data_IF_146742456803
#
_entry.id   IF_146742456803
#
_cell.length_a   1.000
_cell.length_b   1.000
_cell.length_c   1.000
_cell.angle_alpha   90.00
_cell.angle_beta   90.00
_cell.angle_gamma   90.00
#
_symmetry.space_group_name_H-M   'P 1'
#
loop_
_entity.id
_entity.type
_entity.pdbx_description
1 polymer ?
#
# COMPACT_ATOMS: atom_id res chain seq x y z
N UNK A 1 -10.09 -2.72 -13.34
CA UNK A 1 -11.43 -2.49 -12.44
C UNK A 1 -10.42 -1.48 -11.17
N UNK A 2 -11.35 -0.42 -10.60
CA UNK A 2 -10.62 0.65 -10.24
C UNK A 2 -10.77 -0.20 -8.81
N UNK A 3 -9.95 0.54 -7.66
CA UNK A 3 -9.57 0.47 -6.55
C UNK A 3 -9.02 -0.88 -6.21
N UNK A 4 -8.56 -1.21 -4.68
CA UNK A 4 -7.61 -2.39 -3.92
C UNK A 4 -7.85 -3.36 -4.85
N UNK A 5 -7.34 -4.15 -5.63
CA UNK A 5 -7.55 -5.22 -5.83
C UNK A 5 -6.65 -6.81 -5.67
N UNK A 6 -6.98 -7.82 -5.03
CA UNK A 6 -6.95 -8.55 -4.57
C UNK A 6 -6.67 -10.02 -5.81
N UNK A 7 -6.80 -11.82 -4.51
CA UNK A 7 -6.22 -12.61 -5.51
C UNK A 7 -6.07 -12.83 -6.92
N UNK A 8 -6.74 -13.46 -7.56
CA UNK A 8 -6.69 -13.89 -9.06
C UNK A 8 -6.07 -12.30 -9.38
N UNK A 9 -6.77 -11.57 -9.45
CA UNK A 9 -6.98 -10.39 -10.69
C UNK A 9 -5.61 -9.49 -9.79
N UNK A 10 -4.69 -9.68 -8.82
CA UNK A 10 -3.60 -9.22 -8.61
C UNK A 10 -3.06 -9.87 -8.93
N UNK A 11 -2.71 -10.87 -9.08
CA UNK A 11 -1.79 -11.97 -10.14
C UNK A 11 -1.54 -12.03 -11.54
N UNK A 12 -3.13 -11.82 -12.06
CA UNK A 12 -2.74 -11.20 -13.31
C UNK A 12 -2.40 -10.12 -13.74
N UNK A 13 -2.30 -9.32 -12.90
CA UNK A 13 -1.87 -7.82 -13.04
C UNK A 13 -0.16 -8.02 -13.26
N UNK A 14 0.41 -8.75 -12.44
CA UNK A 14 1.59 -9.02 -12.61
C UNK A 14 2.24 -9.87 -13.33
N UNK A 15 1.22 -10.79 -14.48
CA UNK A 15 1.94 -11.85 -15.33
C UNK A 15 1.93 -10.48 -16.41
N UNK A 16 0.24 -9.70 -16.56
CA UNK A 16 0.42 -8.86 -17.70
C UNK A 16 1.58 -7.79 -17.45
N UNK A 17 2.37 -7.92 -16.55
CA UNK A 17 3.48 -6.29 -16.18
C UNK A 17 4.61 -7.57 -16.83
N UNK A 18 5.11 -8.99 -16.70
CA UNK A 18 5.69 -9.63 -17.09
C UNK A 18 5.52 -9.88 -18.68
N UNK A 19 4.64 -10.08 -18.85
CA UNK A 19 4.46 -9.95 -20.20
C UNK A 19 4.63 -9.11 -21.43
N UNK A 20 4.47 -7.73 -20.94
CA UNK A 20 4.73 -6.48 -21.25
C UNK A 20 6.19 -5.68 -21.01
N UNK A 21 7.18 -6.37 -20.47
CA UNK A 21 8.11 -5.74 -19.74
C UNK A 21 8.38 -5.06 -19.43
N UNK A 22 7.20 -4.32 -18.13
CA UNK A 22 7.39 -3.79 -17.46
C UNK A 22 7.23 -3.69 -16.06
N UNK A 23 7.91 -2.93 -14.46
CA UNK A 23 7.50 -2.79 -13.35
C UNK A 23 7.10 -2.38 -12.82
N UNK A 24 5.87 -2.52 -11.65
CA UNK A 24 5.49 -1.73 -11.08
C UNK A 24 6.29 -1.21 -10.07
N UNK A 25 6.26 0.21 -9.56
CA UNK A 25 7.47 0.59 -8.62
C UNK A 25 6.30 0.65 -7.29
N UNK A 26 6.94 -0.13 -6.07
CA UNK A 26 6.06 -0.65 -5.01
C UNK A 26 6.52 0.91 -3.96
N UNK A 27 5.92 1.65 -3.15
CA UNK A 27 6.07 3.36 -2.90
C UNK A 27 5.45 3.20 -0.93
N UNK A 28 6.80 3.40 -0.01
CA UNK A 28 6.68 3.25 1.28
C UNK A 28 5.68 4.18 1.34
N UNK A 29 4.48 4.29 2.04
CA UNK A 29 3.79 5.32 2.35
C UNK A 29 3.79 5.16 3.57
N UNK A 30 3.35 6.06 4.78
CA UNK A 30 3.38 6.80 6.34
C UNK A 30 2.07 7.76 6.76
N UNK A 31 1.44 8.20 5.50
CA UNK A 31 0.04 8.82 6.06
C UNK A 31 -0.79 8.75 4.49
N UNK A 32 -1.80 9.50 5.23
CA UNK A 32 -2.99 9.41 4.20
C UNK A 32 -2.27 10.69 2.60
N UNK A 33 -1.60 11.63 2.80
CA UNK A 33 -0.75 12.31 2.14
C UNK A 33 -0.08 11.89 1.21
N UNK A 34 0.80 10.79 1.91
CA UNK A 34 1.50 10.08 0.67
C UNK A 34 0.76 8.98 0.04
N UNK A 35 0.08 8.48 0.84
CA UNK A 35 -1.19 7.87 -0.14
C UNK A 35 -1.67 8.48 -1.58
N UNK A 36 -2.07 9.50 -1.13
CA UNK A 36 -3.02 10.51 -2.12
C UNK A 36 -1.89 10.39 -2.86
N UNK A 37 -0.69 11.06 -2.97
CA UNK A 37 0.29 11.36 -3.80
C UNK A 37 0.96 10.23 -4.66
N UNK A 38 0.80 8.53 -4.27
CA UNK A 38 0.73 7.84 -4.72
C UNK A 38 0.07 7.24 -5.81
N UNK A 39 -1.48 7.70 -5.54
CA UNK A 39 -2.97 7.33 -6.45
C UNK A 39 -2.69 8.47 -7.48
N UNK A 40 -2.37 9.88 -7.10
CA UNK A 40 -2.88 10.67 -8.07
C UNK A 40 -1.99 10.66 -9.15
N UNK A 41 -0.38 10.33 -8.58
CA UNK A 41 0.37 9.85 -9.98
C UNK A 41 0.65 8.80 -10.70
N UNK A 42 -0.08 7.95 -10.49
CA UNK A 42 -0.21 6.41 -10.74
C UNK A 42 -1.57 6.87 -12.35
N UNK A 43 -2.66 7.38 -11.59
CA UNK A 43 -3.63 8.18 -12.30
C UNK A 43 -3.59 8.74 -13.29
N UNK A 44 -2.65 10.18 -12.44
CA UNK A 44 -2.27 10.53 -14.22
C UNK A 44 -1.20 10.25 -15.12
N UNK A 45 -0.90 8.94 -15.21
CA UNK A 45 0.09 8.34 -16.01
C UNK A 45 -0.18 6.93 -16.48
N UNK A 46 -1.71 6.82 -16.05
CA UNK A 46 -2.59 5.80 -16.34
C UNK A 46 -2.03 4.76 -16.18
N UNK A 47 -1.57 4.33 -14.99
CA UNK A 47 -0.81 3.01 -15.10
C UNK A 47 -1.31 2.56 -13.33
N UNK A 48 -1.18 1.22 -13.13
CA UNK A 48 -1.64 0.47 -11.87
C UNK A 48 -0.77 1.45 -10.43
N UNK A 49 -1.25 1.71 -9.08
CA UNK A 49 -0.26 1.79 -8.31
C UNK A 49 -0.21 0.86 -7.48
N UNK A 50 1.10 0.86 -6.41
CA UNK A 50 1.35 -0.65 -5.43
C UNK A 50 1.87 0.27 -4.27
N UNK A 51 1.40 0.45 -3.19
CA UNK A 51 1.20 1.44 -1.82
C UNK A 51 1.51 -0.20 -0.83
N UNK A 52 3.06 0.23 -0.34
CA UNK A 52 3.27 -0.52 0.75
C UNK A 52 3.77 0.26 2.35
N UNK A 53 4.05 -0.39 3.41
CA UNK A 53 4.17 -0.20 4.20
C UNK A 53 5.01 -0.70 4.75
N UNK A 54 6.11 -0.09 5.02
CA UNK A 54 6.68 -1.08 6.24
C UNK A 54 6.60 -0.76 7.45
N UNK A 55 7.31 -1.53 8.53
CA UNK A 55 7.20 -1.86 9.99
C UNK A 55 7.11 -0.66 10.55
N UNK A 56 8.00 0.62 10.47
CA UNK A 56 8.06 1.67 11.13
C UNK A 56 7.23 2.73 9.96
N UNK A 57 7.08 2.91 8.88
CA UNK A 57 5.73 3.79 7.96
C UNK A 57 4.44 3.18 8.55
N UNK A 58 4.16 2.16 9.12
CA UNK A 58 2.78 1.59 9.61
C UNK A 58 2.15 1.60 10.90
N UNK A 59 3.56 2.27 12.00
CA UNK A 59 3.84 2.37 13.00
C UNK A 59 3.51 4.29 13.40
N UNK A 60 4.48 4.45 12.37
CA UNK A 60 4.49 6.23 11.85
C UNK A 60 3.00 6.79 11.28
N UNK A 61 1.78 6.18 10.68
CA UNK A 61 0.78 6.18 10.52
C UNK A 61 -0.10 6.12 11.41
N UNK A 62 0.02 5.04 12.57
CA UNK A 62 -0.93 5.10 13.54
C UNK A 62 -0.28 6.10 14.42
N UNK A 63 0.73 6.60 14.69
CA UNK A 63 1.48 8.02 15.30
C UNK A 63 2.46 7.23 16.71
N UNK A 64 3.36 8.33 16.37
CA UNK A 64 4.82 7.84 17.18
C UNK A 64 3.96 8.01 18.66
N UNK A 65 3.35 8.19 19.65
CA UNK A 65 2.38 8.54 20.36
C UNK A 65 2.51 7.32 21.20
N UNK A 66 2.06 5.87 20.44
CA UNK A 66 1.74 4.58 20.74
C UNK A 66 2.35 3.68 21.03
N UNK A 67 2.10 3.02 21.78
CA UNK A 67 3.12 1.52 22.26
C UNK A 67 3.18 1.24 21.05
N UNK A 68 4.60 0.47 21.05
CA UNK A 68 5.22 -0.30 19.83
C UNK A 68 5.87 -1.34 20.18
N UNK A 69 5.65 -2.16 21.94
CA UNK A 69 6.38 -2.52 22.38
C UNK A 69 7.20 -3.98 20.89
N UNK A 70 8.42 -4.26 20.88
CA UNK A 70 9.13 -5.55 20.81
C UNK A 70 8.37 -6.81 20.86
N UNK A 71 7.95 -7.38 19.40
CA UNK A 71 7.63 -8.73 20.06
C UNK A 71 6.08 -8.53 19.49
N UNK A 72 5.11 -7.41 20.34
CA UNK A 72 3.90 -7.16 19.98
C UNK A 72 3.49 -6.29 19.00
N UNK A 73 4.17 -5.30 18.50
CA UNK A 73 3.90 -4.20 17.16
C UNK A 73 2.78 -3.88 17.51
N UNK A 74 2.50 -2.95 18.36
CA UNK A 74 1.00 -3.18 18.34
C UNK A 74 0.62 -1.56 17.60
N UNK A 75 1.39 -0.94 17.18
CA UNK A 75 1.22 0.45 16.73
C UNK A 75 1.34 0.08 14.78
N UNK A 76 2.59 -0.75 14.87
CA UNK A 76 2.61 -1.12 13.32
C UNK A 76 1.82 -1.97 12.76
N UNK A 77 0.66 -2.64 13.40
CA UNK A 77 -0.08 -3.60 13.68
C UNK A 77 -1.65 -2.73 13.00
N UNK A 78 -1.62 -1.98 14.11
CA UNK A 78 -3.16 -0.74 14.13
C UNK A 78 -2.87 0.10 12.86
N UNK A 79 -1.45 0.80 12.43
CA UNK A 79 -1.05 2.15 11.65
C UNK A 79 -0.94 1.19 10.28
N UNK A 80 -0.99 -0.67 10.07
CA UNK A 80 -0.79 -1.00 8.58
C UNK A 80 -2.22 -1.40 8.42
N UNK A 81 -3.40 -1.51 9.55
CA UNK A 81 -4.60 -1.82 9.33
C UNK A 81 -5.29 -0.65 9.21
N UNK A 82 -5.09 0.26 9.67
CA UNK A 82 -5.36 1.91 9.13
C UNK A 82 -5.44 2.38 7.98
N UNK A 83 -3.92 2.54 7.33
CA UNK A 83 -3.52 2.82 5.83
C UNK A 83 -4.05 1.87 4.92
N UNK A 84 -4.31 0.71 5.23
CA UNK A 84 -4.57 -0.60 4.01
C UNK A 84 -6.32 -0.02 3.82
N UNK A 85 -7.11 0.36 4.93
CA UNK A 85 -8.51 0.96 5.14
C UNK A 85 -8.36 1.94 4.04
N UNK A 86 -7.87 2.97 4.32
CA UNK A 86 -7.69 4.21 3.92
C UNK A 86 -8.07 4.06 2.56
N UNK A 87 -6.45 3.34 2.05
CA UNK A 87 -6.60 3.25 0.69
C UNK A 87 -7.44 2.47 -0.20
N UNK A 88 -7.99 1.10 0.64
CA UNK A 88 -9.36 0.82 0.06
C UNK A 88 -10.33 1.30 -0.19
N UNK A 89 -11.22 2.47 0.67
CA UNK A 89 -11.65 3.67 0.56
C UNK A 89 -11.59 4.69 -0.62
N UNK A 90 -10.27 5.24 -0.60
CA UNK A 90 -10.55 6.22 -1.33
C UNK A 90 -9.88 5.78 -2.94
N UNK A 91 -8.83 4.39 -3.18
CA UNK A 91 -8.64 4.00 -4.33
C UNK A 91 -9.45 4.22 -5.70
N UNK A 92 -10.57 3.82 -5.67
CA UNK A 92 -11.58 3.52 -6.18
C UNK A 92 -11.99 4.78 -7.10
N UNK A 93 -11.55 5.74 -5.90
CA UNK A 93 -11.91 7.40 -7.14
C UNK A 93 -11.18 7.65 -7.85
N UNK A 94 -9.81 7.24 -7.74
CA UNK A 94 -8.97 7.99 -8.74
C UNK A 94 -8.74 7.01 -9.85
N UNK A 95 -9.46 5.98 -10.24
CA UNK A 95 -10.32 5.09 -11.12
C UNK A 95 -8.67 4.24 -11.47
N UNK A 96 -8.11 3.80 -10.54
CA UNK A 96 -6.92 2.86 -11.16
C UNK A 96 -6.81 1.68 -10.34
N UNK A 97 -6.38 0.66 -10.56
CA UNK A 97 -6.07 -0.71 -9.66
C UNK A 97 -5.16 -0.40 -9.28
N UNK A 98 -5.10 -0.95 -7.70
CA UNK A 98 -4.55 -0.76 -6.64
C UNK A 98 -4.12 -1.99 -5.76
N UNK A 99 -2.45 -2.41 -5.69
CA UNK A 99 -2.06 -3.57 -5.01
C UNK A 99 -1.63 -2.50 -4.01
N UNK A 100 -1.86 -3.00 -2.80
CA UNK A 100 -1.71 -2.78 -1.16
C UNK A 100 -0.98 -4.01 -0.58
N UNK A 101 0.19 -3.84 0.47
CA UNK A 101 1.02 -4.47 0.88
C UNK A 101 1.90 -4.33 2.43
N UNK A 102 3.04 -4.90 2.89
CA UNK A 102 3.69 -4.62 3.83
C UNK A 102 4.55 -5.13 3.54
N UNK A 103 5.61 -4.33 3.62
CA UNK A 103 7.05 -4.20 3.06
C UNK A 103 7.71 -5.07 4.19
N UNK A 104 9.15 -5.46 4.27
CA UNK A 104 10.29 -6.30 5.09
C UNK A 104 9.65 -6.71 6.69
N UNK A 105 9.37 -7.65 6.49
CA UNK A 105 9.10 -8.38 8.27
C UNK A 105 9.78 -9.20 8.75
N UNK A 106 11.14 -9.11 9.17
CA UNK A 106 12.37 -10.51 9.75
C UNK A 106 11.65 -10.77 11.11
N UNK A 107 12.13 -11.85 11.20
CA UNK A 107 11.87 -12.88 12.93
C UNK A 107 12.31 -11.44 13.84
N UNK A 108 11.89 -11.47 14.37
CA UNK A 108 12.63 -10.54 15.72
C UNK A 108 12.20 -11.63 17.38
#
# INVERSE_FOLDING_TARGET
KAGVITGKLAWSLLQYCKAKNFALPAFNCTSTSTCNSVLEAAAKIGMPAYIQFSEGGACFFAGKGLPNDKGKLQASILGACAGAQYVRHVAGAYGIPVLTHSDHCAKK
#
